data_IF_793535785572
#
_entry.id   IF_793535785572
#
_cell.length_a   1.000
_cell.length_b   1.000
_cell.length_c   1.000
_cell.angle_alpha   90.00
_cell.angle_beta   90.00
_cell.angle_gamma   90.00
#
_symmetry.space_group_name_H-M   'P 1'
#
loop_
_entity.id
_entity.type
_entity.pdbx_description
1 polymer ?
#
# COMPACT_ATOMS: atom_id res chain seq x y z
N UNK A 1 -1.24 -9.11 7.62
CA UNK A 1 -2.10 -10.09 6.47
C UNK A 1 -1.28 -11.35 6.07
N UNK A 2 -2.13 -12.43 6.10
CA UNK A 2 -1.60 -13.80 5.72
C UNK A 2 -1.10 -13.55 4.27
N UNK A 3 -0.97 -14.74 3.60
CA UNK A 3 -0.17 -14.50 2.40
C UNK A 3 -1.04 -15.15 0.86
N UNK A 4 -1.81 -15.93 1.44
CA UNK A 4 -3.45 -16.34 0.51
C UNK A 4 -4.16 -14.76 -0.09
N UNK A 5 -4.36 -13.87 0.97
CA UNK A 5 -4.93 -12.43 0.82
C UNK A 5 -4.69 -11.58 0.27
N UNK A 6 -2.64 -11.58 0.66
CA UNK A 6 -1.49 -11.30 0.18
C UNK A 6 -1.32 -11.15 -1.38
N UNK A 7 -1.46 -12.03 -1.52
CA UNK A 7 -2.07 -12.20 -3.41
C UNK A 7 -3.05 -11.82 -3.88
N UNK A 8 -4.18 -12.12 -3.49
CA UNK A 8 -5.45 -11.90 -3.95
C UNK A 8 -5.63 -10.20 -3.93
N UNK A 9 -4.90 -9.35 -2.57
CA UNK A 9 -4.86 -7.96 -3.02
C UNK A 9 -4.15 -7.97 -4.14
N UNK A 10 -3.23 -8.12 -4.40
CA UNK A 10 -1.75 -7.80 -5.30
C UNK A 10 -2.60 -7.69 -6.18
N UNK A 11 -3.39 -9.30 -7.08
CA UNK A 11 -3.70 -9.33 -7.96
C UNK A 11 -5.10 -8.04 -8.73
N UNK A 12 -5.81 -7.91 -7.53
CA UNK A 12 -6.86 -6.99 -7.73
C UNK A 12 -6.15 -5.76 -8.13
N UNK A 13 -5.00 -5.22 -7.25
CA UNK A 13 -4.65 -3.75 -7.61
C UNK A 13 -3.56 -4.01 -8.99
N UNK A 14 -3.00 -5.04 -9.19
CA UNK A 14 -2.31 -5.05 -10.62
C UNK A 14 -3.32 -4.74 -11.42
N UNK A 15 -4.30 -5.28 -11.65
CA UNK A 15 -5.66 -4.95 -13.01
C UNK A 15 -6.28 -3.70 -12.63
N UNK A 16 -6.46 -2.70 -11.97
CA UNK A 16 -6.46 -1.36 -11.64
C UNK A 16 -5.43 -0.61 -12.16
N UNK A 17 -5.79 0.16 -12.76
CA UNK A 17 -5.47 1.40 -13.23
C UNK A 17 -5.41 2.73 -12.63
N UNK A 18 -4.59 3.91 -12.50
CA UNK A 18 -4.91 5.43 -12.47
C UNK A 18 -6.01 5.76 -13.19
N UNK A 19 -7.26 6.57 -12.69
CA UNK A 19 -7.26 7.13 -11.07
C UNK A 19 -7.89 5.87 -10.33
N UNK A 20 -8.14 4.73 -10.77
CA UNK A 20 -9.35 3.77 -9.82
C UNK A 20 -8.35 2.78 -9.14
N UNK A 21 -7.26 2.53 -9.49
CA UNK A 21 -6.28 1.88 -8.38
C UNK A 21 -5.94 2.58 -7.13
N UNK A 22 -7.23 2.86 -6.05
CA UNK A 22 -7.73 2.99 -4.83
C UNK A 22 -7.89 2.25 -4.02
N UNK A 23 -7.16 2.09 -2.58
CA UNK A 23 -7.19 1.00 -1.56
C UNK A 23 -9.18 0.78 -1.44
N UNK A 24 -9.96 1.59 -1.65
CA UNK A 24 -11.53 0.82 -1.74
C UNK A 24 -11.41 0.13 -3.20
N UNK A 25 -11.24 0.60 -3.85
CA UNK A 25 -11.69 0.11 -5.13
C UNK A 25 -10.81 -1.33 -5.37
N UNK A 26 -9.48 -1.59 -4.64
CA UNK A 26 -8.88 -2.74 -4.41
C UNK A 26 -9.41 -3.98 -4.00
N UNK A 27 -9.97 -3.30 -2.54
CA UNK A 27 -10.81 -4.39 -1.52
C UNK A 27 -12.50 -4.28 -2.65
N UNK A 28 -13.10 -3.67 -2.91
CA UNK A 28 -13.81 -4.23 -4.05
C UNK A 28 -13.92 -5.15 -5.06
N UNK A 29 -12.85 -5.10 -5.90
CA UNK A 29 -12.41 -5.56 -6.94
C UNK A 29 -12.22 -7.34 -6.48
N UNK A 30 -10.86 -7.25 -4.90
CA UNK A 30 -10.38 -8.33 -4.46
C UNK A 30 -11.75 -9.15 -3.95
N UNK A 31 -12.24 -10.06 -4.99
CA UNK A 31 -13.07 -11.35 -4.98
C UNK A 31 -12.40 -12.68 -3.89
N UNK A 32 -13.23 -13.25 -3.15
CA UNK A 32 -12.95 -14.27 -2.04
C UNK A 32 -11.95 -13.63 -1.05
N UNK A 33 -12.16 -12.47 -0.26
CA UNK A 33 -11.38 -12.01 1.08
C UNK A 33 -12.70 -12.23 1.40
N UNK A 34 -12.46 -13.06 2.89
CA UNK A 34 -13.62 -13.09 3.99
C UNK A 34 -13.50 -11.48 4.47
N UNK A 35 -14.24 -11.54 5.65
CA UNK A 35 -14.25 -9.90 6.58
C UNK A 35 -13.11 -9.79 7.45
N UNK A 36 -12.54 -10.83 8.02
CA UNK A 36 -10.93 -11.32 8.96
C UNK A 36 -10.20 -10.42 7.83
N UNK A 37 -9.81 -11.00 6.91
CA UNK A 37 -8.72 -10.62 5.93
C UNK A 37 -8.89 -9.31 5.42
N UNK A 38 -10.28 -8.55 5.11
CA UNK A 38 -10.52 -7.16 5.08
C UNK A 38 -9.90 -6.45 5.76
N UNK A 39 -10.42 -6.54 6.63
CA UNK A 39 -9.92 -5.67 8.37
C UNK A 39 -8.75 -5.82 8.44
N UNK A 40 -7.99 -6.98 8.62
CA UNK A 40 -6.49 -7.53 8.77
C UNK A 40 -5.80 -6.18 7.49
N UNK A 41 -6.26 -6.29 6.27
CA UNK A 41 -5.64 -5.53 5.85
C UNK A 41 -6.13 -3.81 5.97
N UNK A 42 -6.91 -3.75 6.13
CA UNK A 42 -7.52 -2.15 6.65
C UNK A 42 -6.83 -1.58 7.73
N UNK A 43 -6.35 -2.76 9.06
CA UNK A 43 -5.39 -2.21 9.58
C UNK A 43 -4.44 -2.08 9.70
N UNK A 44 -3.72 -2.80 8.92
CA UNK A 44 -1.89 -2.72 8.43
C UNK A 44 -2.16 -1.40 7.03
N UNK A 45 -2.75 -0.62 6.04
CA UNK A 45 -3.26 0.14 6.11
C UNK A 45 -3.21 1.64 6.95
N UNK A 46 -4.09 1.36 7.83
CA UNK A 46 -4.25 2.62 9.32
C UNK A 46 -2.83 2.67 10.07
N UNK A 47 -1.99 1.55 10.36
CA UNK A 47 -1.16 1.27 11.04
C UNK A 47 0.79 1.56 10.48
N UNK A 48 0.47 0.88 9.34
CA UNK A 48 1.67 0.76 8.05
C UNK A 48 1.28 1.73 7.11
N UNK A 49 1.04 2.30 7.87
CA UNK A 49 0.86 4.26 6.43
C UNK A 49 2.24 4.83 6.79
N UNK A 50 3.04 4.19 6.17
CA UNK A 50 4.48 4.63 6.01
C UNK A 50 4.50 5.35 4.70
N UNK A 51 4.40 6.37 4.41
CA UNK A 51 4.37 7.01 3.38
C UNK A 51 6.07 7.11 2.62
N UNK A 52 6.32 5.77 2.32
CA UNK A 52 7.60 5.45 2.38
C UNK A 52 8.44 6.68 0.75
N UNK A 53 7.25 7.13 0.28
CA UNK A 53 7.41 8.43 -0.67
C UNK A 53 8.21 9.43 -0.10
N UNK A 54 7.60 9.93 0.78
CA UNK A 54 8.11 11.14 1.49
C UNK A 54 9.00 10.46 2.60
N UNK A 55 9.35 9.43 2.61
CA UNK A 55 10.12 8.78 3.67
C UNK A 55 11.85 9.25 2.51
N UNK A 56 11.79 8.60 1.67
CA UNK A 56 13.01 8.23 0.62
C UNK A 56 13.06 9.91 0.10
N UNK A 57 11.95 11.15 -0.20
CA UNK A 57 12.53 12.23 -0.37
C UNK A 57 12.87 12.76 0.57
N UNK A 58 12.47 12.97 1.87
CA UNK A 58 13.36 13.33 3.58
C UNK A 58 14.57 12.75 3.12
N UNK A 59 14.83 11.49 2.96
CA UNK A 59 16.42 10.53 3.10
C UNK A 59 17.28 11.53 2.11
N UNK A 60 16.59 11.60 1.07
CA UNK A 60 17.31 12.50 -0.67
C UNK A 60 17.48 13.87 -0.39
N UNK A 61 16.82 14.36 0.63
CA UNK A 61 16.79 15.76 0.58
C UNK A 61 17.71 16.03 2.31
N UNK A 62 17.90 15.10 3.24
CA UNK A 62 19.21 15.49 3.96
C UNK A 62 20.43 15.14 3.29
N UNK A 63 20.41 13.73 2.18
CA UNK A 63 22.10 13.49 1.59
C UNK A 63 22.57 14.52 0.91
N UNK A 64 21.59 15.03 0.17
CA UNK A 64 21.97 16.38 -0.51
C UNK A 64 22.42 17.49 0.27
N UNK A 65 22.03 17.47 1.53
CA UNK A 65 22.72 18.69 2.67
C UNK A 65 23.98 18.38 2.82
N UNK A 66 24.08 16.69 3.62
CA UNK A 66 25.30 16.68 3.83
C UNK A 66 26.38 16.38 2.31
N UNK A 67 26.11 16.22 1.15
CA UNK A 67 27.27 16.69 0.40
C UNK A 67 27.48 17.63 -0.42
N UNK A 68 26.37 18.40 0.27
CA UNK A 68 26.93 20.52 -0.24
C UNK A 68 27.48 21.12 0.65
N UNK A 69 27.98 20.42 1.88
CA UNK A 69 28.71 20.81 2.91
C UNK A 69 29.73 20.73 2.63
#
# INVERSE_FOLDING_TARGET
>A
IDMEASEKILAAASSLYFPLRTYDRILEVAEDLDESQRESFKRFLREDERDLKRDDAIRALKRIKEIAG
#
